data_IF_974754998529
#
_entry.id   IF_974754998529
#
_cell.length_a   1.000
_cell.length_b   1.000
_cell.length_c   1.000
_cell.angle_alpha   90.00
_cell.angle_beta   90.00
_cell.angle_gamma   90.00
#
_symmetry.space_group_name_H-M   'P 1'
#
loop_
_entity.id
_entity.type
_entity.pdbx_description
1 polymer ?
#
# COMPACT_ATOMS: atom_id res chain seq x y z
N UNK A 1 -40.96 -71.79 35.25
CA UNK A 1 -39.28 -71.07 34.41
C UNK A 1 -38.35 -70.92 35.49
N UNK A 2 -37.65 -70.78 35.48
CA UNK A 2 -36.36 -70.34 36.98
C UNK A 2 -36.43 -69.23 36.67
N UNK A 3 -36.12 -68.58 37.54
CA UNK A 3 -36.03 -66.71 38.13
C UNK A 3 -34.58 -67.32 37.61
N UNK A 4 -34.36 -66.07 36.79
CA UNK A 4 -32.51 -65.53 36.38
C UNK A 4 -32.60 -64.25 37.28
N UNK A 5 -32.26 -64.31 38.24
CA UNK A 5 -31.42 -63.18 39.03
C UNK A 5 -30.14 -62.64 38.88
N UNK A 6 -30.07 -61.37 38.16
CA UNK A 6 -28.98 -60.80 37.92
C UNK A 6 -28.75 -59.00 39.18
N UNK A 7 -27.31 -59.91 39.04
CA UNK A 7 -26.85 -58.36 39.74
C UNK A 7 -26.27 -57.45 39.39
N UNK A 8 -26.28 -56.24 39.45
CA UNK A 8 -25.68 -54.96 38.87
C UNK A 8 -24.76 -54.43 39.76
N UNK A 9 -23.38 -54.77 39.37
CA UNK A 9 -22.34 -54.43 40.36
C UNK A 9 -22.78 -52.99 40.50
N UNK A 10 -22.02 -51.94 41.26
CA UNK A 10 -21.26 -50.34 41.28
C UNK A 10 -20.64 -50.15 39.60
N UNK A 11 -21.81 -49.28 39.02
CA UNK A 11 -21.17 -48.61 37.83
C UNK A 11 -20.31 -47.63 37.98
N UNK A 12 -19.08 -47.63 38.26
CA UNK A 12 -17.78 -46.94 38.69
C UNK A 12 -16.87 -46.96 37.86
N UNK A 13 -16.78 -48.11 36.62
CA UNK A 13 -15.83 -48.28 35.36
C UNK A 13 -16.28 -47.08 34.11
N UNK A 14 -17.12 -45.87 34.53
CA UNK A 14 -17.42 -44.96 33.60
C UNK A 14 -17.91 -45.16 32.08
N UNK A 15 -17.49 -44.90 31.24
CA UNK A 15 -18.10 -44.60 29.54
C UNK A 15 -17.23 -45.70 28.83
N UNK A 16 -17.25 -46.57 28.05
CA UNK A 16 -16.35 -47.49 27.44
C UNK A 16 -16.82 -47.61 25.66
N UNK A 17 -16.22 -47.50 25.12
CA UNK A 17 -16.93 -47.71 23.58
C UNK A 17 -16.06 -49.20 23.34
N UNK A 18 -16.29 -50.17 24.25
CA UNK A 18 -15.60 -51.55 23.86
C UNK A 18 -16.91 -52.07 23.09
N UNK A 19 -17.41 -52.94 22.60
CA UNK A 19 -18.55 -53.84 22.25
C UNK A 19 -19.38 -54.72 23.85
N UNK A 20 -20.83 -54.49 23.12
CA UNK A 20 -21.28 -55.11 24.44
C UNK A 20 -21.05 -56.21 25.35
N UNK A 21 -20.15 -57.28 24.23
CA UNK A 21 -19.64 -58.56 24.74
C UNK A 21 -18.49 -58.23 25.00
N UNK A 22 -17.63 -57.13 25.61
CA UNK A 22 -16.13 -56.99 25.94
C UNK A 22 -16.02 -56.06 27.03
N UNK A 23 -17.14 -55.41 27.31
CA UNK A 23 -17.20 -54.47 28.48
C UNK A 23 -17.39 -54.91 29.82
N UNK A 24 -16.66 -54.51 30.35
CA UNK A 24 -16.97 -54.80 31.57
C UNK A 24 -18.41 -54.58 32.69
N UNK A 25 -18.72 -55.34 33.33
CA UNK A 25 -20.53 -55.39 33.95
C UNK A 25 -20.07 -54.11 34.84
N UNK A 26 -18.91 -53.04 35.51
CA UNK A 26 -19.02 -52.07 36.31
C UNK A 26 -18.78 -50.53 35.23
N UNK A 27 -19.11 -51.34 33.74
CA UNK A 27 -19.11 -50.08 32.76
C UNK A 27 -19.87 -49.85 31.86
N UNK A 28 -20.48 -48.45 31.78
CA UNK A 28 -21.78 -47.92 30.67
C UNK A 28 -21.39 -47.94 29.49
N UNK A 29 -22.47 -47.77 28.45
CA UNK A 29 -22.23 -47.36 27.33
C UNK A 29 -22.25 -45.95 26.94
N UNK A 30 -23.25 -45.06 27.98
CA UNK A 30 -23.20 -43.70 27.85
C UNK A 30 -23.82 -43.55 29.03
N UNK A 31 -23.65 -42.18 29.52
CA UNK A 31 -23.34 -42.01 31.11
C UNK A 31 -23.92 -40.46 31.18
N UNK A 32 -24.86 -40.01 31.43
CA UNK A 32 -25.55 -38.59 31.33
C UNK A 32 -26.05 -38.18 32.80
N UNK A 33 -25.35 -36.69 33.16
CA UNK A 33 -25.69 -36.16 34.48
C UNK A 33 -25.58 -37.08 36.14
N UNK A 34 -24.55 -37.91 35.52
CA UNK A 34 -23.80 -38.60 36.30
C UNK A 34 -22.27 -38.70 37.01
N UNK A 35 -22.01 -39.02 37.66
CA UNK A 35 -20.64 -39.35 37.91
C UNK A 35 -20.36 -40.80 38.85
N UNK A 36 -19.14 -41.55 38.22
CA UNK A 36 -18.91 -42.71 38.71
C UNK A 36 -17.79 -42.28 40.20
N UNK A 37 -18.01 -42.79 41.35
CA UNK A 37 -17.17 -42.66 42.22
C UNK A 37 -16.76 -43.95 43.12
N UNK A 38 -15.74 -44.44 43.69
CA UNK A 38 -14.78 -45.26 43.82
C UNK A 38 -16.18 -45.81 45.11
N UNK A 39 -15.86 -45.08 45.92
CA UNK A 39 -16.96 -45.25 47.13
C UNK A 39 -18.51 -45.26 46.84
N UNK A 40 -19.34 -44.33 46.32
CA UNK A 40 -20.38 -43.99 46.44
C UNK A 40 -21.13 -44.88 44.76
N UNK A 41 -20.02 -45.53 43.92
CA UNK A 41 -21.11 -46.41 42.94
C UNK A 41 -21.16 -44.60 41.75
N UNK A 42 -22.69 -45.03 40.99
CA UNK A 42 -22.85 -43.68 40.18
C UNK A 42 -23.88 -43.18 40.71
N UNK A 43 -23.54 -41.72 40.59
CA UNK A 43 -24.22 -40.71 41.80
C UNK A 43 -24.52 -39.92 40.74
N UNK A 44 -26.05 -38.75 41.31
CA UNK A 44 -25.62 -37.95 40.43
C UNK A 44 -25.05 -36.67 40.44
N UNK A 45 -24.81 -36.20 39.25
CA UNK A 45 -23.78 -34.85 38.95
C UNK A 45 -24.51 -33.80 40.11
N UNK A 46 -23.67 -33.01 40.68
CA UNK A 46 -23.86 -31.86 41.32
C UNK A 46 -24.71 -30.84 40.54
N UNK A 47 -25.26 -29.91 40.62
CA UNK A 47 -25.98 -28.93 40.40
C UNK A 47 -24.74 -27.48 40.02
N UNK A 48 -25.05 -27.32 39.03
CA UNK A 48 -24.15 -26.02 38.52
C UNK A 48 -24.45 -24.82 39.26
N UNK A 49 -23.77 -23.98 39.39
CA UNK A 49 -24.04 -22.66 40.94
C UNK A 49 -23.99 -21.91 39.46
N UNK A 50 -24.79 -20.70 40.18
CA UNK A 50 -24.89 -19.33 39.56
C UNK A 50 -24.13 -18.44 39.72
N UNK A 51 -22.83 -18.21 38.72
CA UNK A 51 -21.78 -17.57 38.86
C UNK A 51 -22.04 -15.82 38.79
N UNK A 52 -22.94 -15.12 37.80
CA UNK A 52 -23.67 -14.13 37.36
C UNK A 52 -24.09 -14.13 35.97
N UNK A 53 -24.98 -12.96 35.69
CA UNK A 53 -25.33 -12.40 34.41
C UNK A 53 -24.43 -11.93 34.02
N UNK A 54 -23.96 -12.02 32.63
CA UNK A 54 -23.19 -11.26 31.95
C UNK A 54 -24.01 -9.60 31.24
N UNK A 55 -23.39 -9.08 31.61
CA UNK A 55 -24.03 -7.40 31.02
C UNK A 55 -23.45 -6.68 30.09
N UNK A 56 -23.88 -5.96 29.33
CA UNK A 56 -22.76 -5.10 28.14
C UNK A 56 -22.35 -3.75 29.38
N UNK A 57 -21.48 -3.33 28.64
CA UNK A 57 -20.52 -2.28 28.76
C UNK A 57 -21.39 -0.91 29.88
N UNK A 58 -22.89 -0.80 29.39
CA UNK A 58 -23.99 -0.04 29.87
C UNK A 58 -24.63 -0.60 31.22
N UNK A 59 -24.47 -2.11 31.05
CA UNK A 59 -25.19 -2.88 32.38
C UNK A 59 -26.57 -3.40 31.65
N UNK A 60 -26.84 -3.96 30.24
CA UNK A 60 -27.98 -4.13 29.85
C UNK A 60 -27.42 -5.89 29.70
N UNK A 61 -28.52 -6.35 29.40
CA UNK A 61 -28.19 -7.75 30.02
C UNK A 61 -27.79 -8.14 28.13
N UNK A 62 -26.78 -9.42 28.55
CA UNK A 62 -26.45 -9.82 26.94
C UNK A 62 -27.09 -10.72 26.63
N UNK A 63 -27.19 -10.49 25.51
CA UNK A 63 -28.20 -11.90 24.72
C UNK A 63 -26.78 -12.75 24.17
N UNK A 64 -26.44 -14.11 24.26
CA UNK A 64 -25.28 -14.97 23.82
C UNK A 64 -25.97 -16.17 22.88
N UNK A 65 -27.45 -15.84 22.84
CA UNK A 65 -27.92 -17.32 22.23
C UNK A 65 -27.58 -17.60 20.59
N UNK A 66 -26.91 -16.06 19.83
CA UNK A 66 -26.05 -16.20 18.87
C UNK A 66 -24.61 -15.67 18.64
N UNK A 67 -24.27 -15.85 20.15
CA UNK A 67 -22.79 -15.08 20.32
C UNK A 67 -22.00 -16.26 20.24
N UNK A 68 -20.50 -15.68 19.44
CA UNK A 68 -19.33 -16.81 19.62
C UNK A 68 -18.45 -16.43 21.33
N UNK A 69 -18.45 -17.81 21.35
CA UNK A 69 -17.65 -17.37 23.16
C UNK A 69 -16.02 -18.14 22.79
N UNK A 70 -14.93 -17.46 23.10
CA UNK A 70 -13.97 -18.09 23.34
C UNK A 70 -13.28 -17.67 24.85
N UNK A 71 -12.73 -18.99 25.54
CA UNK A 71 -11.83 -19.12 26.97
C UNK A 71 -10.25 -18.28 26.52
N UNK A 72 -10.27 -17.12 27.49
CA UNK A 72 -8.33 -17.11 27.43
C UNK A 72 -8.35 -16.99 28.46
N UNK A 73 -7.30 -18.14 28.37
CA UNK A 73 -6.30 -18.96 29.68
C UNK A 73 -5.28 -18.50 29.44
N UNK A 74 -4.51 -17.52 29.94
CA UNK A 74 -3.28 -16.74 29.95
C UNK A 74 -2.29 -17.65 30.86
N UNK A 75 -2.54 -17.70 32.52
CA UNK A 75 -2.14 -18.48 33.55
C UNK A 75 -3.65 -18.61 34.69
N UNK A 76 -2.87 -18.97 36.06
CA UNK A 76 -3.57 -19.56 36.74
C UNK A 76 -4.74 -18.18 37.40
N UNK A 77 -4.13 -16.89 37.34
CA UNK A 77 -5.28 -16.02 37.82
C UNK A 77 -5.52 -15.05 36.73
N UNK A 78 -5.30 -14.99 35.13
CA UNK A 78 -5.36 -14.43 33.90
C UNK A 78 -6.45 -15.04 33.10
N UNK A 79 -7.61 -15.23 33.41
CA UNK A 79 -8.56 -16.09 32.66
C UNK A 79 -9.78 -15.28 32.70
N UNK A 80 -10.01 -15.38 31.20
CA UNK A 80 -11.44 -14.20 30.59
C UNK A 80 -12.36 -15.24 29.86
N UNK A 81 -13.60 -14.53 29.40
CA UNK A 81 -14.43 -15.27 28.81
C UNK A 81 -14.64 -13.91 27.44
N UNK A 82 -14.23 -14.50 25.87
CA UNK A 82 -14.32 -13.11 25.22
C UNK A 82 -15.74 -13.83 24.17
N UNK A 83 -16.84 -12.71 24.32
CA UNK A 83 -18.06 -12.95 23.42
C UNK A 83 -17.91 -11.66 22.41
N UNK A 84 -18.39 -12.58 21.16
CA UNK A 84 -18.76 -11.41 19.83
C UNK A 84 -20.48 -11.85 19.52
N UNK A 85 -20.89 -11.26 19.69
CA UNK A 85 -22.74 -10.92 19.32
C UNK A 85 -22.72 -10.82 17.83
N UNK A 86 -23.24 -11.04 17.47
CA UNK A 86 -23.96 -10.55 15.69
C UNK A 86 -23.77 -9.61 14.95
N UNK A 87 -23.95 -8.78 15.74
CA UNK A 87 -23.56 -7.65 15.48
C UNK A 87 -21.89 -6.70 15.32
N UNK A 88 -21.28 -7.49 15.35
CA UNK A 88 -19.81 -7.39 15.85
C UNK A 88 -19.00 -7.24 17.00
N UNK A 89 -19.67 -6.67 18.04
CA UNK A 89 -19.85 -6.15 19.50
C UNK A 89 -18.78 -7.01 20.22
N UNK A 90 -18.09 -6.64 20.92
CA UNK A 90 -17.07 -7.85 21.13
C UNK A 90 -16.98 -7.78 22.98
N UNK A 91 -17.23 -8.06 23.37
CA UNK A 91 -17.08 -8.14 25.32
C UNK A 91 -15.95 -8.78 25.67
N UNK A 92 -15.66 -8.73 27.51
CA UNK A 92 -14.59 -9.37 27.34
C UNK A 92 -15.08 -9.33 29.13
N UNK A 93 -14.84 -10.58 29.97
CA UNK A 93 -15.39 -10.69 31.03
C UNK A 93 -14.09 -11.49 32.04
N UNK A 94 -14.31 -11.29 33.29
CA UNK A 94 -13.49 -12.46 34.04
C UNK A 94 -14.12 -13.57 34.36
N UNK A 95 -13.45 -14.70 34.85
CA UNK A 95 -14.38 -15.56 35.26
C UNK A 95 -15.36 -15.34 36.65
N UNK A 96 -15.67 -14.43 37.44
CA UNK A 96 -16.71 -13.75 37.98
C UNK A 96 -17.79 -13.21 37.21
N UNK A 97 -17.33 -12.89 35.94
CA UNK A 97 -18.47 -12.47 34.85
C UNK A 97 -18.26 -10.75 35.19
N UNK A 98 -17.72 -9.88 36.04
CA UNK A 98 -16.92 -8.92 36.07
C UNK A 98 -16.47 -8.50 34.01
N UNK A 99 -17.22 -7.40 33.43
CA UNK A 99 -17.08 -6.56 32.40
C UNK A 99 -15.39 -5.78 32.26
N UNK A 100 -14.87 -6.87 31.33
CA UNK A 100 -13.29 -5.39 31.47
C UNK A 100 -12.93 -4.80 30.29
N UNK A 101 -12.69 -3.52 30.42
CA UNK A 101 -12.48 -2.60 29.83
C UNK A 101 -11.70 -3.25 28.07
N UNK A 102 -12.23 -2.52 26.89
CA UNK A 102 -11.58 -2.64 26.06
C UNK A 102 -11.36 -1.66 25.64
N UNK A 103 -9.99 -1.23 24.86
CA UNK A 103 -9.70 -0.48 24.12
C UNK A 103 -10.18 -0.52 22.69
N UNK A 104 -10.73 0.15 21.28
CA UNK A 104 -11.03 -0.15 20.38
C UNK A 104 -10.45 1.14 19.37
N UNK A 105 -10.08 0.77 17.87
CA UNK A 105 -9.78 1.55 16.96
C UNK A 105 -10.92 2.64 16.55
N UNK A 106 -10.52 3.85 16.78
CA UNK A 106 -11.53 4.41 16.80
C UNK A 106 -12.81 4.76 17.70
N UNK A 107 -12.41 4.19 18.68
CA UNK A 107 -13.08 4.59 19.96
C UNK A 107 -14.82 3.89 20.00
N UNK A 108 -14.96 2.95 18.90
CA UNK A 108 -15.94 2.38 18.91
C UNK A 108 -16.07 0.46 19.15
N UNK A 109 -17.00 0.20 19.81
CA UNK A 109 -17.24 -1.68 20.42
C UNK A 109 -17.77 -1.74 19.20
N UNK A 110 -18.30 -1.59 18.02
CA UNK A 110 -18.41 -1.73 16.84
C UNK A 110 -17.14 -2.32 15.80
N UNK A 111 -17.07 -3.47 15.11
CA UNK A 111 -15.68 -3.65 14.44
C UNK A 111 -16.37 -4.24 13.13
N UNK A 112 -16.30 -3.57 12.21
CA UNK A 112 -16.95 -4.12 10.48
C UNK A 112 -16.38 -5.37 10.38
N UNK A 113 -15.16 -5.88 10.72
CA UNK A 113 -14.71 -7.24 10.54
C UNK A 113 -15.62 -8.70 10.89
N UNK A 114 -15.66 -8.48 12.19
CA UNK A 114 -16.61 -8.62 13.04
C UNK A 114 -18.54 -9.01 12.94
N UNK A 115 -18.72 -7.93 12.12
CA UNK A 115 -20.28 -7.54 11.38
C UNK A 115 -20.72 -8.80 10.90
N UNK A 116 -21.89 -9.59 11.07
CA UNK A 116 -22.47 -9.67 10.27
C UNK A 116 -21.94 -11.61 10.78
N UNK A 117 -21.22 -11.91 11.32
CA UNK A 117 -20.50 -12.93 11.93
C UNK A 117 -21.15 -13.82 12.79
N UNK A 118 -21.39 -15.18 12.59
CA UNK A 118 -21.44 -16.39 13.55
C UNK A 118 -20.80 -17.05 14.80
N UNK A 119 -21.40 -17.78 15.67
CA UNK A 119 -20.59 -18.53 16.28
C UNK A 119 -19.68 -19.55 15.14
N UNK A 120 -19.97 -20.11 14.17
CA UNK A 120 -19.43 -20.54 13.15
C UNK A 120 -18.53 -20.46 12.21
N UNK A 121 -18.67 -19.34 12.20
CA UNK A 121 -17.66 -18.01 11.27
C UNK A 121 -16.66 -17.92 11.94
N UNK A 122 -16.48 -17.77 13.30
CA UNK A 122 -15.82 -16.84 13.48
C UNK A 122 -14.55 -18.40 14.49
N UNK A 123 -13.68 -18.11 14.65
CA UNK A 123 -12.06 -18.87 15.41
C UNK A 123 -11.55 -17.83 15.98
N UNK A 124 -10.97 -18.05 17.25
CA UNK A 124 -10.21 -17.85 17.77
C UNK A 124 -9.38 -18.04 18.72
N UNK A 125 -7.82 -17.94 18.64
CA UNK A 125 -6.80 -18.53 19.81
C UNK A 125 -6.27 -17.90 20.61
N UNK A 126 -6.08 -18.15 22.02
CA UNK A 126 -5.08 -16.94 22.27
C UNK A 126 -3.29 -18.16 22.44
N UNK A 127 -2.61 -16.79 22.40
CA UNK A 127 -1.00 -17.49 22.30
C UNK A 127 0.17 -16.05 23.50
N UNK A 128 -0.15 -16.40 24.61
CA UNK A 128 0.68 -15.47 25.37
C UNK A 128 -0.44 -14.53 25.84
N UNK A 129 0.19 -13.36 25.61
CA UNK A 129 -0.43 -11.88 25.76
C UNK A 129 -1.62 -12.00 24.28
N UNK A 130 -1.63 -12.29 23.62
CA UNK A 130 -2.34 -12.14 22.25
C UNK A 130 -3.77 -13.10 21.72
N UNK A 131 -4.59 -12.90 21.36
CA UNK A 131 -5.60 -13.48 21.19
C UNK A 131 -5.81 -12.79 19.62
N UNK A 132 -5.59 -14.31 18.91
CA UNK A 132 -6.15 -13.59 17.25
C UNK A 132 -7.50 -14.20 17.02
N UNK A 133 -8.22 -13.54 16.44
CA UNK A 133 -9.83 -13.51 16.33
C UNK A 133 -9.59 -13.71 14.67
N UNK A 134 -10.26 -14.64 13.90
CA UNK A 134 -10.51 -14.49 12.39
C UNK A 134 -12.40 -15.04 11.91
N UNK A 135 -12.72 -13.97 11.37
CA UNK A 135 -13.86 -14.04 10.69
C UNK A 135 -13.91 -15.04 9.29
N UNK A 136 -13.85 -16.28 9.00
CA UNK A 136 -13.69 -17.39 7.62
C UNK A 136 -14.68 -16.74 6.85
N UNK A 137 -15.57 -15.53 6.64
CA UNK A 137 -16.40 -15.05 5.76
C UNK A 137 -15.92 -14.07 5.50
N UNK A 138 -15.07 -13.48 5.53
CA UNK A 138 -14.50 -11.99 5.64
C UNK A 138 -12.99 -12.56 4.46
N UNK A 139 -13.05 -12.02 3.46
CA UNK A 139 -12.22 -12.25 2.27
C UNK A 139 -11.03 -10.99 2.74
N UNK A 140 -10.08 -11.16 3.01
CA UNK A 140 -8.97 -10.08 2.98
C UNK A 140 -8.41 -9.39 2.09
N UNK A 141 -9.05 -7.78 2.06
CA UNK A 141 -8.75 -7.18 0.19
C UNK A 141 -7.92 -6.24 0.26
N UNK A 142 -7.16 -6.07 -0.33
CA UNK A 142 -6.63 -4.31 -0.25
C UNK A 142 -7.04 -3.30 -0.59
N UNK A 143 -6.70 -2.41 -0.03
CA UNK A 143 -6.95 -1.35 -0.11
C UNK A 143 -7.55 -0.40 -1.81
N UNK A 144 -8.13 -0.13 -2.10
CA UNK A 144 -8.29 0.68 -3.74
C UNK A 144 -6.97 2.01 -3.33
N UNK A 145 -5.70 1.65 -4.29
CA UNK A 145 -4.32 1.82 -4.32
C UNK A 145 -4.23 3.84 -3.87
N UNK A 146 -3.89 3.99 -3.65
CA UNK A 146 -3.00 5.37 -2.81
C UNK A 146 -2.01 5.75 -3.13
N UNK A 147 -1.03 4.83 -3.60
CA UNK A 147 0.55 5.00 -3.22
C UNK A 147 1.47 4.21 -4.66
N UNK A 148 2.14 4.61 -5.55
CA UNK A 148 1.98 6.43 -5.83
C UNK A 148 0.90 6.95 -6.27
N UNK A 149 1.23 8.27 -6.75
CA UNK A 149 0.08 8.63 -7.49
C UNK A 149 0.37 8.41 -8.86
N UNK A 150 -0.42 8.36 -9.54
CA UNK A 150 -0.55 8.40 -11.35
C UNK A 150 0.82 8.78 -12.00
N UNK A 151 1.02 8.59 -12.92
CA UNK A 151 2.15 9.08 -13.87
C UNK A 151 1.51 10.29 -14.10
N UNK A 152 1.95 11.59 -14.45
CA UNK A 152 1.48 12.66 -14.95
C UNK A 152 1.12 12.65 -16.42
N UNK A 153 0.45 12.86 -16.62
CA UNK A 153 0.24 13.46 -18.14
C UNK A 153 0.51 14.41 -18.67
N UNK A 154 0.57 15.25 -17.47
CA UNK A 154 1.25 17.21 -17.89
C UNK A 154 2.21 17.44 -17.82
N UNK A 155 3.67 16.58 -17.53
CA UNK A 155 4.32 17.03 -17.79
C UNK A 155 5.98 15.80 -18.25
N UNK A 156 6.80 16.67 -18.61
CA UNK A 156 7.91 16.26 -19.28
C UNK A 156 9.56 16.66 -18.87
N UNK A 157 10.41 15.75 -19.44
CA UNK A 157 11.98 16.40 -19.33
C UNK A 157 12.54 16.37 -20.19
N UNK A 158 13.28 17.44 -21.09
CA UNK A 158 13.90 16.63 -22.10
C UNK A 158 15.70 17.64 -21.69
N UNK A 159 15.93 16.14 -21.48
CA UNK A 159 17.57 16.43 -21.64
C UNK A 159 18.36 16.84 -22.50
N UNK A 160 18.69 17.60 -23.10
CA UNK A 160 20.02 17.95 -23.86
C UNK A 160 21.69 17.02 -23.11
N UNK A 161 21.84 15.92 -24.09
CA UNK A 161 22.78 15.57 -24.42
C UNK A 161 24.23 15.91 -24.73
N UNK A 162 24.06 16.95 -26.02
CA UNK A 162 24.74 17.18 -26.65
C UNK A 162 24.64 18.32 -27.53
N UNK A 163 25.75 19.55 -27.59
CA UNK A 163 25.53 20.73 -28.33
C UNK A 163 26.97 20.69 -29.35
N UNK A 164 26.54 21.42 -30.30
CA UNK A 164 27.73 21.61 -31.46
C UNK A 164 27.45 21.73 -32.75
N UNK A 165 28.52 22.48 -33.57
CA UNK A 165 28.27 22.59 -35.09
C UNK A 165 27.66 21.93 -35.72
N UNK A 166 26.43 22.21 -36.71
CA UNK A 166 25.84 21.48 -37.57
C UNK A 166 24.82 20.69 -36.79
N UNK A 167 24.51 21.02 -35.40
CA UNK A 167 23.46 20.19 -34.78
C UNK A 167 21.97 21.27 -35.19
N UNK A 168 21.20 20.46 -35.14
CA UNK A 168 19.79 20.92 -35.81
C UNK A 168 19.20 20.05 -34.44
N UNK A 169 18.07 21.35 -33.52
CA UNK A 169 16.99 20.45 -32.55
C UNK A 169 15.86 21.38 -32.80
N UNK A 170 14.74 20.32 -33.10
CA UNK A 170 13.29 20.89 -32.77
C UNK A 170 12.78 20.15 -31.75
N UNK A 171 12.08 21.51 -31.26
CA UNK A 171 10.93 20.83 -29.91
C UNK A 171 9.71 21.60 -30.22
N UNK A 172 8.13 20.99 -30.66
CA UNK A 172 7.54 21.16 -31.07
C UNK A 172 6.39 20.73 -29.84
N UNK A 173 5.48 21.55 -29.37
CA UNK A 173 4.53 21.07 -28.14
C UNK A 173 3.01 21.50 -28.88
N UNK A 174 1.85 21.12 -28.34
CA UNK A 174 1.07 20.36 -28.50
C UNK A 174 0.21 20.47 -27.43
N UNK A 175 -0.91 21.66 -27.02
CA UNK A 175 -1.27 21.13 -25.81
C UNK A 175 -2.91 20.93 -26.26
N UNK A 176 -4.21 20.18 -25.65
CA UNK A 176 -4.98 19.68 -26.15
C UNK A 176 -5.91 20.13 -26.75
N UNK A 177 -6.65 20.21 -27.79
CA UNK A 177 -7.13 21.08 -28.66
C UNK A 177 -6.72 22.49 -29.31
N UNK A 178 -5.17 22.73 -28.85
CA UNK A 178 -4.53 23.98 -29.87
C UNK A 178 -3.66 23.58 -30.69
N UNK A 179 -3.38 24.58 -31.00
CA UNK A 179 -1.94 24.59 -32.84
C UNK A 179 -0.56 23.78 -31.88
N UNK A 180 0.08 23.21 -32.66
CA UNK A 180 1.06 23.01 -32.26
C UNK A 180 2.05 24.12 -32.87
N UNK A 181 2.74 24.64 -32.02
CA UNK A 181 3.78 25.43 -31.50
C UNK A 181 5.09 24.93 -31.28
N UNK A 182 6.12 25.60 -31.88
CA UNK A 182 7.37 25.23 -31.86
C UNK A 182 8.30 25.62 -31.88
N UNK A 183 9.74 26.23 -31.43
CA UNK A 183 11.17 26.38 -31.57
C UNK A 183 12.40 25.62 -32.08
N UNK A 184 12.83 25.56 -32.75
CA UNK A 184 13.85 25.68 -33.66
C UNK A 184 15.07 26.38 -33.39
N UNK A 185 16.17 25.69 -33.05
CA UNK A 185 17.44 26.15 -33.07
C UNK A 185 18.22 25.22 -33.92
N UNK A 186 19.26 25.72 -34.94
CA UNK A 186 19.92 25.39 -35.64
C UNK A 186 21.80 26.08 -35.54
N UNK A 187 22.72 25.33 -35.23
CA UNK A 187 23.92 25.54 -34.97
C UNK A 187 24.75 25.54 -36.28
N UNK A 188 25.47 26.87 -37.19
CA UNK A 188 25.73 26.23 -38.58
C UNK A 188 26.86 25.20 -38.14
N UNK A 189 26.82 24.99 -39.46
CA UNK A 189 27.85 23.79 -39.57
C UNK A 189 29.87 24.73 -39.65
N UNK A 190 31.05 24.29 -39.37
CA UNK A 190 31.76 24.83 -39.34
C UNK A 190 32.15 24.48 -40.92
N UNK A 191 32.18 25.62 -41.81
CA UNK A 191 32.63 25.84 -43.32
C UNK A 191 33.67 26.54 -43.23
N UNK A 192 35.12 25.52 -43.35
CA UNK A 192 36.31 25.71 -43.66
C UNK A 192 36.33 26.01 -45.03
N UNK A 193 36.45 27.19 -45.30
CA UNK A 193 36.62 28.41 -47.12
C UNK A 193 38.27 28.65 -46.81
N UNK A 194 39.12 27.63 -46.87
CA UNK A 194 40.49 28.05 -47.53
C UNK A 194 40.26 29.13 -48.42
N UNK A 195 41.50 30.09 -47.39
CA UNK A 195 41.84 31.49 -47.49
C UNK A 195 41.38 32.27 -47.56
N UNK A 196 40.15 32.60 -46.61
CA UNK A 196 39.67 33.67 -46.07
C UNK A 196 40.09 34.20 -44.70
N UNK A 197 41.15 35.29 -44.14
CA UNK A 197 41.58 35.71 -43.21
C UNK A 197 40.84 36.01 -42.47
N UNK A 198 39.16 36.31 -42.16
CA UNK A 198 38.53 36.25 -41.25
C UNK A 198 37.06 35.57 -41.10
N UNK A 199 37.27 34.12 -40.66
CA UNK A 199 36.85 33.20 -40.57
C UNK A 199 36.65 32.78 -38.91
N UNK A 200 35.97 33.46 -38.33
CA UNK A 200 35.75 33.48 -36.62
C UNK A 200 34.91 31.94 -36.32
N UNK A 201 35.45 30.98 -36.17
CA UNK A 201 34.77 29.59 -35.56
C UNK A 201 33.74 30.01 -35.04
N UNK A 202 32.61 29.70 -35.08
CA UNK A 202 31.55 29.83 -34.10
C UNK A 202 31.80 29.41 -32.57
N UNK A 203 31.33 30.33 -31.39
CA UNK A 203 31.66 30.01 -30.25
C UNK A 203 30.92 29.26 -29.89
N UNK A 204 31.77 28.08 -29.37
CA UNK A 204 31.12 26.29 -28.93
C UNK A 204 29.96 26.64 -27.87
N UNK A 205 28.83 26.30 -28.44
CA UNK A 205 27.30 26.41 -27.20
C UNK A 205 27.20 25.33 -26.64
N UNK A 206 26.99 25.91 -25.30
CA UNK A 206 27.23 24.70 -24.03
C UNK A 206 25.37 24.09 -24.26
N UNK A 207 25.54 22.59 -23.68
CA UNK A 207 24.25 22.50 -23.74
C UNK A 207 23.54 23.19 -22.95
N UNK A 208 23.72 23.83 -21.64
CA UNK A 208 23.13 24.66 -20.69
C UNK A 208 22.42 25.95 -21.46
N UNK A 209 23.25 26.25 -22.73
CA UNK A 209 23.33 27.96 -23.41
C UNK A 209 22.17 27.34 -24.03
N UNK A 210 22.15 25.96 -24.92
CA UNK A 210 20.95 25.62 -25.94
C UNK A 210 19.85 25.33 -24.64
N UNK A 211 19.89 24.56 -23.75
CA UNK A 211 18.73 24.58 -22.80
C UNK A 211 17.69 26.29 -22.59
N UNK A 212 18.77 27.10 -22.36
CA UNK A 212 18.09 28.06 -22.04
C UNK A 212 17.50 28.70 -22.90
N UNK A 213 18.43 28.71 -24.60
CA UNK A 213 17.64 29.78 -25.83
C UNK A 213 16.04 28.47 -26.28
N UNK A 214 16.07 27.39 -25.94
CA UNK A 214 14.95 26.28 -25.84
C UNK A 214 14.03 27.29 -25.23
N UNK A 215 14.56 27.31 -23.98
CA UNK A 215 13.12 27.61 -22.78
C UNK A 215 12.49 28.84 -23.25
N UNK A 216 13.64 30.01 -23.34
CA UNK A 216 13.27 31.35 -23.05
C UNK A 216 13.55 32.22 -24.65
N UNK A 217 14.06 31.36 -25.80
CA UNK A 217 14.66 32.32 -26.73
C UNK A 217 15.37 33.28 -26.64
N UNK A 218 15.47 33.96 -27.66
CA UNK A 218 16.17 35.51 -27.74
C UNK A 218 16.99 35.64 -28.88
N UNK A 219 18.15 36.22 -28.59
CA UNK A 219 18.54 36.26 -29.60
C UNK A 219 20.12 36.22 -29.11
N UNK A 220 20.77 34.94 -29.79
CA UNK A 220 22.55 34.45 -29.95
C UNK A 220 23.11 35.65 -30.62
N UNK A 221 24.15 35.62 -29.39
CA UNK A 221 25.77 36.55 -29.96
C UNK A 221 25.69 36.03 -31.18
N UNK A 222 26.14 36.76 -32.69
CA UNK A 222 26.67 37.01 -33.51
C UNK A 222 27.65 36.06 -33.94
N UNK A 223 28.54 35.86 -33.29
CA UNK A 223 29.70 34.86 -33.14
C UNK A 223 29.29 33.31 -32.53
N UNK A 224 28.08 33.69 -32.06
CA UNK A 224 27.42 31.83 -31.31
C UNK A 224 27.04 30.82 -32.98
N UNK A 225 27.00 31.24 -34.00
CA UNK A 225 26.18 30.86 -35.55
C UNK A 225 25.18 30.18 -35.54
N UNK A 226 24.43 30.66 -33.92
CA UNK A 226 22.85 30.08 -33.94
C UNK A 226 21.61 30.84 -34.61
N UNK A 227 21.26 29.93 -35.01
CA UNK A 227 19.72 30.64 -35.21
C UNK A 227 18.85 29.93 -34.64
N UNK A 228 17.65 30.79 -34.48
CA UNK A 228 16.58 30.11 -33.73
C UNK A 228 15.43 30.69 -34.38
N UNK A 229 14.29 29.87 -35.04
CA UNK A 229 13.31 30.15 -35.95
C UNK A 229 12.02 29.55 -35.07
N UNK A 230 11.04 30.33 -34.76
CA UNK A 230 9.60 29.74 -34.36
C UNK A 230 8.62 29.39 -35.22
N UNK A 231 7.82 28.59 -35.00
CA UNK A 231 6.41 27.91 -35.55
C UNK A 231 5.28 28.06 -34.83
N UNK A 232 4.09 27.78 -35.67
CA UNK A 232 2.78 27.57 -34.99
C UNK A 232 2.20 29.01 -34.01
N UNK A 233 2.72 30.30 -34.05
CA UNK A 233 2.79 31.42 -33.90
C UNK A 233 3.72 31.52 -32.14
N UNK A 234 4.49 30.60 -32.43
CA UNK A 234 5.55 30.94 -31.05
C UNK A 234 6.18 32.30 -31.52
N UNK A 235 6.72 32.75 -30.29
CA UNK A 235 7.20 34.62 -30.64
C UNK A 235 8.81 34.41 -30.17
N UNK A 236 8.58 33.22 -29.29
CA UNK A 236 9.94 32.80 -28.13
C UNK A 236 10.11 31.51 -28.06
N UNK A 237 10.80 31.39 -27.04
CA UNK A 237 11.15 30.16 -26.65
C UNK A 237 9.86 29.54 -25.76
N UNK A 238 10.33 28.18 -25.60
CA UNK A 238 8.94 26.97 -25.21
C UNK A 238 7.93 27.77 -23.76
N UNK A 239 8.75 28.86 -23.03
CA UNK A 239 7.95 29.71 -22.24
C UNK A 239 6.74 30.74 -22.79
N UNK A 240 6.87 31.10 -24.05
CA UNK A 240 6.05 31.69 -24.75
C UNK A 240 4.88 30.61 -25.22
N UNK A 241 4.49 29.58 -24.78
CA UNK A 241 4.00 28.71 -25.94
C UNK A 241 2.55 28.97 -24.86
N UNK A 242 1.44 28.76 -25.38
CA UNK A 242 -0.14 28.46 -24.59
C UNK A 242 0.13 27.95 -23.67
N UNK A 243 -0.02 28.00 -22.46
CA UNK A 243 -0.24 27.26 -21.06
C UNK A 243 0.99 26.38 -20.83
N UNK A 244 2.21 26.51 -21.51
CA UNK A 244 3.19 25.55 -21.07
C UNK A 244 4.40 26.81 -20.35
N UNK A 245 4.80 25.87 -19.25
CA UNK A 245 6.48 26.26 -18.58
C UNK A 245 6.96 25.26 -18.45
N UNK A 246 8.26 25.67 -19.11
CA UNK A 246 9.45 25.13 -19.31
C UNK A 246 10.41 25.74 -17.73
N UNK A 247 11.14 25.15 -16.63
CA UNK A 247 11.74 25.10 -15.91
C UNK A 247 13.20 24.44 -16.03
N UNK A 248 14.50 25.62 -16.00
CA UNK A 248 15.84 24.79 -16.32
C UNK A 248 16.73 24.35 -15.00
N UNK A 249 17.00 23.57 -15.40
CA UNK A 249 17.96 22.89 -13.97
C UNK A 249 19.47 22.13 -15.37
N UNK A 250 20.56 22.97 -14.98
CA UNK A 250 21.86 22.82 -15.76
C UNK A 250 21.14 22.56 -17.15
N UNK A 251 21.70 21.69 -18.14
CA UNK A 251 21.02 20.95 -19.41
C UNK A 251 19.33 20.35 -19.62
N UNK A 252 19.18 20.24 -18.17
CA UNK A 252 17.65 19.39 -18.57
C UNK A 252 16.51 21.07 -18.42
N UNK A 253 15.29 20.54 -19.02
CA UNK A 253 14.24 21.08 -19.31
C UNK A 253 13.04 20.74 -18.60
N UNK A 254 12.35 21.00 -17.67
CA UNK A 254 10.98 20.26 -17.19
C UNK A 254 10.14 21.34 -17.27
N UNK A 255 9.31 20.72 -18.25
CA UNK A 255 7.77 21.23 -19.15
C UNK A 255 6.65 20.98 -18.32
N UNK A 256 6.02 21.62 -17.88
CA UNK A 256 4.40 21.16 -17.85
C UNK A 256 3.66 22.33 -18.05
N UNK A 257 2.31 22.04 -18.28
CA UNK A 257 1.38 23.06 -18.44
C UNK A 257 0.68 23.25 -17.42
N UNK A 258 0.72 24.70 -17.31
CA UNK A 258 -0.02 25.27 -15.96
C UNK A 258 -1.87 25.12 -15.66
N UNK A 259 -2.32 24.60 -16.62
CA UNK A 259 -3.88 24.39 -16.12
C UNK A 259 -4.21 22.56 -16.03
N UNK A 260 -3.16 21.96 -15.76
CA UNK A 260 -3.23 20.44 -15.67
C UNK A 260 -3.22 19.57 -17.10
N UNK A 261 -3.83 19.84 -18.09
CA UNK A 261 -3.98 19.69 -19.65
C UNK A 261 -2.96 18.49 -19.49
N UNK A 262 -3.13 17.27 -20.48
CA UNK A 262 -1.99 16.83 -21.58
C UNK A 262 -1.76 17.74 -22.52
N UNK A 263 -0.77 17.58 -23.06
CA UNK A 263 0.20 18.19 -23.95
C UNK A 263 0.86 17.14 -24.79
N UNK A 264 1.24 17.13 -26.20
CA UNK A 264 1.79 16.16 -27.02
C UNK A 264 3.05 16.80 -27.32
N UNK A 265 4.16 16.38 -26.99
CA UNK A 265 5.68 16.86 -27.46
C UNK A 265 6.60 16.18 -28.02
N UNK A 266 7.10 16.62 -29.30
CA UNK A 266 8.37 15.92 -30.02
C UNK A 266 9.13 16.77 -30.17
N UNK A 267 10.65 16.05 -30.16
CA UNK A 267 12.07 16.38 -30.31
C UNK A 267 12.51 16.00 -31.02
N UNK A 268 12.79 16.48 -32.14
CA UNK A 268 13.87 16.21 -33.47
C UNK A 268 15.31 16.46 -33.34
N UNK A 269 16.26 15.78 -33.64
CA UNK A 269 17.50 16.58 -33.89
C UNK A 269 18.25 15.66 -35.09
N UNK A 270 19.30 16.70 -35.39
CA UNK A 270 20.15 16.70 -36.69
C UNK A 270 20.99 15.14 -36.87
N UNK A 271 21.20 14.70 -35.14
CA UNK A 271 21.97 13.62 -34.74
C UNK A 271 21.25 12.16 -34.86
N UNK A 272 19.86 12.20 -35.62
CA UNK A 272 19.75 11.18 -35.23
C UNK A 272 18.82 10.38 -34.17
N UNK A 273 18.06 11.49 -33.42
CA UNK A 273 17.83 11.76 -32.11
C UNK A 273 18.92 11.22 -30.61
N UNK A 274 20.58 11.51 -31.19
CA UNK A 274 21.01 11.30 -29.91
C UNK A 274 21.33 12.59 -29.35
N UNK A 275 21.10 13.43 -29.72
CA UNK A 275 21.21 14.76 -28.78
C UNK A 275 20.54 14.87 -27.90
N UNK A 276 19.63 14.25 -27.23
CA UNK A 276 18.74 14.47 -26.50
C UNK A 276 18.15 13.15 -25.87
N UNK A 277 17.62 13.44 -24.46
CA UNK A 277 16.35 12.66 -24.09
C UNK A 277 15.03 13.06 -24.04
N UNK A 278 14.18 12.26 -24.29
CA UNK A 278 12.72 12.93 -23.91
C UNK A 278 11.91 12.08 -22.98
N UNK A 279 11.95 12.28 -21.73
CA UNK A 279 10.78 11.50 -20.92
C UNK A 279 9.46 12.32 -20.84
N UNK A 280 8.16 11.47 -21.24
CA UNK A 280 7.31 12.40 -20.75
C UNK A 280 6.68 10.58 -20.28
N UNK A 281 6.52 10.47 -18.80
CA UNK A 281 5.69 8.97 -18.32
C UNK A 281 6.02 7.76 -18.46
N UNK A 282 6.85 7.92 -19.49
CA UNK A 282 8.05 6.23 -19.95
C UNK A 282 9.44 6.65 -20.43
N UNK A 283 10.23 5.98 -20.04
CA UNK A 283 11.61 6.08 -20.50
C UNK A 283 12.03 4.61 -21.24
N UNK A 284 13.01 4.07 -22.40
CA UNK A 284 13.01 3.13 -22.94
C UNK A 284 13.80 1.98 -21.84
N UNK A 285 15.33 3.18 -21.14
CA UNK A 285 16.02 2.53 -20.29
C UNK A 285 16.52 3.70 -19.55
N UNK A 286 16.94 2.87 -17.84
CA UNK A 286 17.27 4.29 -16.85
C UNK A 286 18.31 5.39 -17.27
N UNK A 287 19.04 4.97 -18.44
CA UNK A 287 20.51 5.72 -18.69
C UNK A 287 19.77 7.01 -19.52
N UNK A 288 18.38 7.22 -19.85
CA UNK A 288 17.82 8.07 -20.87
C UNK A 288 17.18 9.24 -19.63
N UNK A 289 16.83 8.53 -18.15
CA UNK A 289 16.88 9.37 -17.13
C UNK A 289 17.63 10.66 -16.96
N UNK A 290 17.28 11.90 -16.75
CA UNK A 290 18.45 13.00 -16.26
C UNK A 290 18.43 13.36 -14.66
N UNK A 291 19.56 13.32 -14.34
CA UNK A 291 19.90 13.58 -13.04
C UNK A 291 18.99 14.49 -12.03
N UNK A 292 18.41 15.09 -12.92
CA UNK A 292 17.95 16.49 -11.91
C UNK A 292 15.98 16.67 -12.76
N UNK A 293 15.22 16.42 -11.90
CA UNK A 293 13.92 16.61 -12.32
C UNK A 293 12.68 16.71 -11.09
N UNK A 294 11.41 16.71 -11.18
CA UNK A 294 10.68 17.21 -10.20
C UNK A 294 10.72 16.39 -8.80
N UNK A 295 10.52 17.06 -7.73
CA UNK A 295 10.54 15.77 -6.63
C UNK A 295 9.43 14.81 -6.92
N UNK A 296 9.02 13.89 -6.35
CA UNK A 296 8.36 13.04 -6.93
C UNK A 296 7.47 12.70 -8.08
N UNK A 297 8.31 13.27 -8.98
CA UNK A 297 7.81 12.54 -10.60
C UNK A 297 7.75 11.28 -10.90
N UNK A 298 7.24 9.78 -11.63
CA UNK A 298 7.09 8.87 -11.57
C UNK A 298 7.03 8.57 -13.10
N UNK A 299 8.12 7.65 -13.68
CA UNK A 299 8.16 7.32 -14.70
C UNK A 299 8.49 5.85 -14.97
N UNK A 300 7.75 5.19 -15.72
CA UNK A 300 7.77 3.76 -16.54
C UNK A 300 9.28 3.75 -17.48
N UNK A 301 9.83 2.77 -16.67
CA UNK A 301 11.11 2.28 -17.56
C UNK A 301 10.71 0.99 -18.24
N UNK A 302 10.72 0.99 -19.53
CA UNK A 302 9.95 -0.05 -20.41
C UNK A 302 10.85 -1.38 -20.98
N UNK A 303 12.59 -1.03 -20.52
CA UNK A 303 13.65 -2.45 -21.04
C UNK A 303 12.94 -2.54 -22.38
N UNK A 304 12.90 -3.88 -22.72
CA UNK A 304 12.45 -4.19 -23.77
C UNK A 304 11.39 -3.99 -24.37
N UNK A 305 11.37 -3.52 -25.61
CA UNK A 305 10.12 -2.68 -25.90
C UNK A 305 9.13 -3.86 -26.40
N UNK A 306 10.08 -5.43 -26.96
CA UNK A 306 8.62 -6.38 -27.21
C UNK A 306 8.38 -7.22 -25.92
N UNK A 307 8.81 -6.78 -24.41
CA UNK A 307 8.29 -7.73 -23.15
C UNK A 307 8.00 -6.58 -22.13
N UNK A 308 6.80 -6.84 -21.62
CA UNK A 308 6.31 -6.63 -20.20
C UNK A 308 7.40 -6.69 -18.85
N UNK A 309 7.99 -7.81 -18.93
CA UNK A 309 8.54 -8.75 -18.11
C UNK A 309 9.75 -7.88 -17.02
N UNK A 310 10.45 -7.14 -17.98
CA UNK A 310 11.63 -6.13 -16.97
C UNK A 310 10.88 -4.74 -17.27
N UNK A 311 9.67 -4.08 -17.48
CA UNK A 311 9.12 -2.81 -16.73
C UNK A 311 9.12 -3.22 -15.94
N UNK A 312 9.43 -1.17 -15.25
CA UNK A 312 9.74 -1.26 -13.49
C UNK A 312 9.44 0.10 -13.51
N UNK A 313 8.41 0.54 -12.39
CA UNK A 313 8.74 1.99 -12.00
C UNK A 313 9.81 2.37 -11.21
N UNK A 314 10.36 4.07 -11.48
CA UNK A 314 11.17 4.43 -10.84
C UNK A 314 10.39 6.18 -10.05
N UNK A 315 10.71 6.59 -9.04
CA UNK A 315 10.46 7.97 -8.56
C UNK A 315 11.48 8.75 -8.56
N UNK A 316 11.34 9.68 -8.98
CA UNK A 316 12.45 11.31 -8.72
C UNK A 316 12.28 11.53 -6.61
N UNK A 317 13.63 11.31 -6.45
CA UNK A 317 13.66 11.70 -5.16
C UNK A 317 15.04 12.91 -5.08
N UNK A 318 14.36 14.37 -4.38
CA UNK A 318 15.21 15.56 -4.85
C UNK A 318 16.08 15.53 -3.93
N UNK A 319 17.45 15.77 -3.89
CA UNK A 319 18.22 16.15 -2.89
C UNK A 319 18.02 17.49 -1.88
N UNK A 320 18.23 17.16 -0.97
CA UNK A 320 17.45 18.63 0.13
C UNK A 320 16.23 19.17 0.06
N UNK A 321 15.88 19.79 1.43
CA UNK A 321 14.21 20.42 1.27
C UNK A 321 13.69 21.23 0.37
N UNK A 322 12.49 20.60 0.43
CA UNK A 322 11.97 21.82 -0.46
C UNK A 322 11.25 20.71 -1.65
N UNK A 323 9.86 21.18 -2.13
CA UNK A 323 8.63 20.40 -3.30
C UNK A 323 9.76 21.23 -4.89
N UNK A 324 9.79 20.62 -5.90
CA UNK A 324 9.66 21.13 -6.74
C UNK A 324 11.02 20.88 -7.90
N UNK A 325 11.43 21.20 -8.76
CA UNK A 325 12.68 20.67 -9.50
C UNK A 325 13.63 20.65 -8.83
N UNK A 326 14.72 19.69 -9.10
CA UNK A 326 16.04 19.74 -8.78
C UNK A 326 16.76 18.88 -8.81
N UNK A 327 18.09 18.58 -8.39
CA UNK A 327 19.22 17.58 -8.28
C UNK A 327 18.91 16.72 -7.41
N UNK A 328 18.79 15.32 -8.01
CA UNK A 328 18.27 14.33 -7.22
C UNK A 328 18.68 13.02 -7.44
N UNK A 329 17.77 11.58 -6.89
CA UNK A 329 17.81 10.53 -7.48
C UNK A 329 16.91 9.75 -7.93
N UNK A 330 17.11 9.23 -9.28
CA UNK A 330 15.58 7.96 -9.45
C UNK A 330 15.76 6.78 -8.21
N UNK A 331 14.44 6.64 -7.66
CA UNK A 331 14.58 5.39 -6.94
C UNK A 331 13.52 4.57 -7.47
N UNK A 332 13.68 3.02 -7.28
CA UNK A 332 12.63 2.66 -8.02
C UNK A 332 11.35 2.41 -6.70
N UNK A 333 10.08 2.42 -7.81
CA UNK A 333 9.17 2.71 -6.76
C UNK A 333 8.03 0.88 -7.25
N UNK A 334 7.30 1.37 -6.64
CA UNK A 334 5.72 -0.06 -7.18
C UNK A 334 4.83 0.74 -8.51
N UNK A 335 4.45 -0.08 -9.00
CA UNK A 335 3.20 0.74 -10.02
C UNK A 335 2.08 1.58 -9.28
N UNK A 336 2.25 2.66 -9.72
CA UNK A 336 0.86 3.83 -9.86
C UNK A 336 -0.37 3.15 -9.63
N UNK A 337 -1.35 3.52 -8.87
CA UNK A 337 -2.55 3.62 -8.51
C UNK A 337 -3.46 1.73 -8.65
N UNK A 338 -1.58 0.54 -8.10
CA UNK A 338 -2.41 -0.38 -7.27
C UNK A 338 -2.23 -0.20 -5.91
N UNK A 339 -3.16 -1.21 -5.71
CA UNK A 339 -3.51 -1.76 -4.62
C UNK A 339 -2.26 -2.04 -3.23
N UNK A 340 -1.52 -1.98 -2.76
CA UNK A 340 -0.43 -2.57 -2.63
C UNK A 340 -0.26 -2.96 -0.55
N UNK A 341 -1.41 -2.12 -0.18
CA UNK A 341 -1.86 -2.25 1.51
C UNK A 341 -2.90 -2.67 1.47
N UNK A 342 -2.94 -3.88 2.93
CA UNK A 342 -4.20 -4.76 3.28
C UNK A 342 -4.95 -3.79 3.69
N UNK A 343 -6.52 -3.90 3.32
CA UNK A 343 -7.53 -3.00 4.25
C UNK A 343 -7.61 -3.74 5.40
N UNK A 344 -7.35 -2.54 6.70
CA UNK A 344 -7.42 -2.86 7.70
C UNK A 344 -8.93 -3.55 8.35
N UNK A 345 -9.98 -2.98 7.60
CA UNK A 345 -11.58 -3.17 7.76
C UNK A 345 -11.85 -4.59 7.62
N UNK A 346 -10.55 -5.27 6.77
CA UNK A 346 -11.05 -6.81 6.23
C UNK A 346 -9.28 -7.51 7.00
N UNK A 347 -9.17 -6.73 8.22
CA UNK A 347 -7.92 -7.74 8.38
C UNK A 347 -8.22 -8.72 9.65
N UNK A 348 -7.83 -9.93 10.10
CA UNK A 348 -8.07 -10.26 11.15
C UNK A 348 -7.74 -9.35 12.25
N UNK A 349 -8.51 -9.91 13.52
CA UNK A 349 -7.87 -9.20 14.40
C UNK A 349 -7.06 -9.76 15.53
N UNK A 350 -6.60 -8.48 16.18
CA UNK A 350 -5.60 -9.27 17.71
C UNK A 350 -5.88 -8.52 18.72
N UNK A 351 -6.48 -9.22 19.69
CA UNK A 351 -6.90 -8.78 21.24
C UNK A 351 -5.50 -8.82 22.38
N UNK A 352 -5.09 -7.54 22.76
CA UNK A 352 -4.00 -7.59 23.26
C UNK A 352 -4.34 -7.73 24.98
N UNK A 353 -3.42 -8.17 25.74
CA UNK A 353 -3.69 -7.88 27.16
C UNK A 353 -1.71 -7.69 27.32
N UNK A 354 -1.16 -6.56 28.00
CA UNK A 354 0.29 -6.31 28.38
C UNK A 354 0.56 -6.45 29.64
N UNK A 355 1.03 -6.78 30.57
CA UNK A 355 1.37 -6.54 31.94
C UNK A 355 2.01 -5.10 32.11
N UNK A 356 1.61 -5.03 33.08
CA UNK A 356 2.67 -3.66 33.57
C UNK A 356 3.48 -3.70 35.20
N UNK A 357 4.43 -3.30 35.64
CA UNK A 357 4.77 -3.08 36.63
C UNK A 357 3.58 -3.56 37.91
N UNK A 358 2.05 -2.66 37.82
CA UNK A 358 1.10 -2.63 38.81
C UNK A 358 -0.02 -3.28 38.52
N UNK A 359 0.41 -4.59 37.26
CA UNK A 359 -0.74 -5.39 37.26
C UNK A 359 -1.05 -5.27 35.29
N UNK A 360 -2.19 -5.10 35.06
CA UNK A 360 -2.41 -5.10 33.37
C UNK A 360 -2.93 -4.06 32.91
N UNK A 361 -2.72 -3.81 31.52
CA UNK A 361 -3.38 -2.78 30.72
C UNK A 361 -4.60 -3.12 30.70
N UNK A 362 -6.09 -2.16 30.32
CA UNK A 362 -6.96 -2.72 29.57
C UNK A 362 -6.54 -3.00 28.32
N UNK A 363 -7.38 -4.22 27.88
CA UNK A 363 -7.68 -5.12 26.31
C UNK A 363 -7.41 -3.71 25.15
N UNK A 364 -6.88 -4.19 24.70
CA UNK A 364 -6.70 -3.64 23.17
C UNK A 364 -7.00 -4.33 22.21
N UNK A 365 -7.89 -4.02 20.86
CA UNK A 365 -8.42 -4.62 20.01
C UNK A 365 -7.52 -3.74 19.03
N UNK A 366 -7.39 -4.78 18.08
CA UNK A 366 -6.61 -4.00 17.02
C UNK A 366 -6.49 -4.72 15.22
N UNK A 367 -6.54 -4.09 14.49
CA UNK A 367 -6.37 -5.28 13.11
C UNK A 367 -5.05 -5.97 13.14
N UNK A 368 -4.44 -6.86 12.72
CA UNK A 368 -3.28 -8.29 12.87
C UNK A 368 -2.62 -7.62 11.73
N UNK A 369 -2.30 -5.88 11.51
CA UNK A 369 -1.00 -5.03 11.13
C UNK A 369 0.17 -4.98 10.75
N UNK A 370 0.45 -6.10 11.90
CA UNK A 370 1.89 -6.27 12.19
C UNK A 370 2.71 -4.84 12.77
N UNK A 371 1.82 -3.71 13.13
CA UNK A 371 2.21 -2.68 13.96
C UNK A 371 2.65 -3.30 15.35
N UNK A 372 3.14 -3.05 16.54
CA UNK A 372 2.90 -2.92 18.10
C UNK A 372 1.85 -2.17 18.41
N UNK A 373 1.48 -2.85 19.50
CA UNK A 373 0.41 -2.15 20.59
C UNK A 373 0.77 -1.09 21.00
#
# INVERSE_FOLDING_TARGET
MPLISTSFPNLNGGVSQQPASQRLETQCEAQENALPLVIGGLVKRPPTNHVAELKQSGGAALDLSDSFVHFIQRDENEKYILTVTGEGSLNIYDINGAYQTVSYPGGTNTLPYLADSTPETLRAITIGDVTWIVNTQTSVAMTAGTSPASISAHEALLWLKASGQGLKIRVAITVAGGTTQAVIIEHEPQVHTQGSAAHLDPTPVRTNELAEYLRSGGTPPADDGLTITYEGGATAGINSFSNITAQRIGNVLYIYTNNGDDFNIEVEDSLGNNAHSLVKGTAQQFSDLPGSARDGMIVKVEGDPESEIDDYYVKFERNGPGTGVGDGLWVETVEPEIPYRIDSATMPLILVRQPTSGGYNPFVIKPADGNAP
#
